data_IF_944316147167
#
_entry.id   IF_944316147167
#
_cell.length_a   1.000
_cell.length_b   1.000
_cell.length_c   1.000
_cell.angle_alpha   90.00
_cell.angle_beta   90.00
_cell.angle_gamma   90.00
#
_symmetry.space_group_name_H-M   'P 1'
#
loop_
_entity.id
_entity.type
_entity.pdbx_description
1 polymer ?
#
# COMPACT_ATOMS: atom_id res chain seq x y z
N UNK A 1 1.23 13.08 17.17
CA UNK A 1 0.31 12.63 15.81
C UNK A 1 -0.46 11.49 16.64
N UNK A 2 -1.75 12.14 16.24
CA UNK A 2 -3.17 11.04 17.35
C UNK A 2 -3.67 9.99 16.37
N UNK A 3 -3.25 8.88 16.42
CA UNK A 3 -4.14 7.62 15.22
C UNK A 3 -5.13 7.27 15.60
N UNK A 4 -5.80 7.85 16.78
CA UNK A 4 -7.40 7.40 18.00
C UNK A 4 -8.43 7.41 17.59
N UNK A 5 -8.29 8.18 15.90
CA UNK A 5 -9.71 9.15 14.99
C UNK A 5 -9.33 8.04 13.68
N UNK A 6 -8.58 7.14 13.42
CA UNK A 6 -8.26 6.70 11.84
C UNK A 6 -9.54 5.48 12.15
N UNK A 7 -10.12 5.80 10.88
CA UNK A 7 -10.98 4.73 11.16
C UNK A 7 -10.44 3.21 10.51
N UNK A 8 -10.57 2.05 11.22
CA UNK A 8 -10.47 1.22 10.70
C UNK A 8 -11.00 0.02 10.34
N UNK A 9 -10.26 -0.33 8.37
CA UNK A 9 -10.99 -0.78 7.35
C UNK A 9 -10.28 -2.22 7.51
N UNK A 10 -10.80 -3.17 6.61
CA UNK A 10 -10.86 -4.79 5.93
C UNK A 10 -9.46 -3.93 4.61
N UNK A 11 -8.28 -4.18 5.25
CA UNK A 11 -7.04 -4.26 4.60
C UNK A 11 -6.88 -5.88 3.72
N UNK A 12 -6.58 -5.82 2.45
CA UNK A 12 -6.37 -6.92 1.80
C UNK A 12 -4.35 -7.25 1.98
N UNK A 13 -3.68 -6.12 2.16
CA UNK A 13 -2.45 -6.40 2.25
C UNK A 13 -1.38 -7.22 1.22
N UNK A 14 -1.75 -7.60 -0.03
CA UNK A 14 -1.49 -8.21 -1.13
C UNK A 14 -2.41 -8.07 -2.54
N UNK A 15 -2.38 -6.76 -2.78
CA UNK A 15 -3.62 -7.04 -4.11
C UNK A 15 -3.20 -6.55 -5.34
N UNK A 16 -1.94 -6.55 -4.90
CA UNK A 16 -1.01 -6.42 -6.65
C UNK A 16 -0.66 -7.97 -7.26
N UNK A 17 -0.45 -9.16 -6.65
CA UNK A 17 0.08 -10.33 -6.72
C UNK A 17 -1.43 -11.53 -7.48
N UNK A 18 -1.47 -10.50 -8.70
CA UNK A 18 -3.00 -10.99 -9.42
C UNK A 18 -4.12 -11.45 -8.28
N UNK A 19 -4.13 -11.35 -7.11
CA UNK A 19 -5.39 -11.51 -6.40
C UNK A 19 -6.54 -10.36 -6.54
N UNK A 20 -6.57 -10.33 -7.80
CA UNK A 20 -8.40 -9.82 -8.48
C UNK A 20 -8.40 -10.06 -9.64
N UNK A 21 -9.63 -10.99 -9.75
CA UNK A 21 -10.01 -10.97 -11.44
C UNK A 21 -10.68 -10.13 -11.80
N UNK A 22 -10.64 -9.84 -12.87
CA UNK A 22 -11.51 -8.55 -13.53
C UNK A 22 -12.14 -9.43 -15.00
N UNK A 23 -13.18 -9.02 -15.34
CA UNK A 23 -13.80 -9.14 -16.66
C UNK A 23 -14.76 -8.58 -16.82
N UNK A 24 -14.76 -7.86 -18.21
CA UNK A 24 -15.82 -7.03 -18.42
C UNK A 24 -15.53 -4.95 -17.98
N UNK A 25 -14.08 -5.24 -17.43
CA UNK A 25 -13.71 -4.18 -16.43
C UNK A 25 -14.42 -3.99 -15.67
N UNK A 26 -14.75 -5.09 -14.69
CA UNK A 26 -15.69 -5.02 -13.33
C UNK A 26 -14.87 -6.03 -12.56
N UNK A 27 -14.24 -5.81 -11.15
CA UNK A 27 -13.83 -6.37 -10.44
C UNK A 27 -15.01 -7.78 -9.87
N UNK A 28 -14.64 -8.85 -10.67
CA UNK A 28 -15.45 -10.04 -10.41
C UNK A 28 -15.19 -10.93 -8.73
N UNK A 29 -13.86 -10.69 -8.64
CA UNK A 29 -13.00 -11.41 -6.87
C UNK A 29 -12.11 -11.15 -7.11
N UNK A 30 -12.06 -10.98 -5.48
CA UNK A 30 -10.71 -10.45 -5.11
C UNK A 30 -10.24 -11.67 -3.90
N UNK A 31 -9.43 -12.19 -3.87
CA UNK A 31 -8.80 -13.56 -3.19
C UNK A 31 -7.51 -13.54 -2.36
N UNK A 32 -6.92 -14.56 -1.85
CA UNK A 32 -5.94 -14.67 -1.20
C UNK A 32 -6.00 -13.64 -0.14
N UNK A 33 -6.83 -13.63 1.21
CA UNK A 33 -7.19 -12.81 2.02
C UNK A 33 -6.26 -13.22 3.06
N UNK A 34 -5.03 -14.24 3.00
CA UNK A 34 -4.09 -14.51 3.96
C UNK A 34 -3.18 -13.76 4.87
N UNK A 35 -2.89 -12.30 3.94
CA UNK A 35 -2.46 -10.80 4.51
C UNK A 35 -3.17 -10.21 5.11
N UNK A 36 -4.53 -10.85 5.13
CA UNK A 36 -5.91 -9.76 5.61
C UNK A 36 -5.90 -9.12 7.16
N UNK A 37 -6.07 -7.58 7.40
CA UNK A 37 -5.76 -7.83 8.63
C UNK A 37 -7.23 -6.12 9.04
N UNK A 38 -7.31 -5.99 9.51
CA UNK A 38 -7.71 -4.68 10.24
C UNK A 38 -6.82 -3.41 11.00
N UNK A 39 -6.95 -2.85 9.62
CA UNK A 39 -6.07 -1.16 10.08
C UNK A 39 -6.51 -0.05 8.97
N UNK A 40 -5.65 0.78 9.18
CA UNK A 40 -5.96 1.96 8.03
C UNK A 40 -5.57 1.71 6.77
N UNK A 41 -7.23 2.03 6.12
CA UNK A 41 -7.48 1.66 4.66
C UNK A 41 -5.93 2.61 3.76
N UNK A 42 -5.33 3.61 3.77
CA UNK A 42 -4.46 3.91 3.30
C UNK A 42 -3.03 2.95 3.39
N UNK A 43 -3.06 1.78 3.88
CA UNK A 43 -1.98 0.55 3.89
C UNK A 43 -1.97 -0.40 2.76
N UNK A 44 -3.32 -0.03 1.82
CA UNK A 44 -3.34 -0.97 0.86
C UNK A 44 -2.91 -0.15 -0.21
N UNK A 45 -3.30 1.28 -0.74
CA UNK A 45 -2.79 2.15 -1.09
C UNK A 45 -1.25 2.38 -1.26
N UNK A 46 -0.80 2.73 0.43
CA UNK A 46 0.51 2.74 0.19
C UNK A 46 1.56 1.24 -0.49
N UNK A 47 0.99 0.15 0.24
CA UNK A 47 1.16 -1.05 -0.75
C UNK A 47 1.83 -0.86 -2.04
N UNK A 48 0.66 -0.58 -2.96
CA UNK A 48 0.95 -0.09 -4.36
C UNK A 48 1.98 1.20 -4.85
N UNK A 49 1.97 1.74 -4.12
CA UNK A 49 2.91 2.95 -4.15
C UNK A 49 4.44 2.84 -3.77
N UNK A 50 4.33 1.93 -2.85
CA UNK A 50 5.49 1.06 -2.52
C UNK A 50 6.32 0.43 -3.76
N UNK A 51 5.45 -0.29 -4.16
CA UNK A 51 5.79 -1.65 -5.05
C UNK A 51 5.91 -1.09 -6.50
N UNK A 52 5.42 0.30 -6.68
CA UNK A 52 5.18 0.40 -7.69
C UNK A 52 6.36 0.69 -9.13
N UNK A 53 7.90 0.60 -8.54
CA UNK A 53 8.79 0.49 -9.91
C UNK A 53 9.19 -1.15 -9.81
N UNK A 54 8.71 -1.43 -9.21
CA UNK A 54 9.04 -2.82 -9.69
C UNK A 54 7.85 -3.95 -10.66
N UNK A 55 6.72 -2.71 -10.35
CA UNK A 55 5.37 -3.11 -11.08
C UNK A 55 5.16 -2.82 -12.30
N UNK A 56 5.77 -2.31 -13.40
CA UNK A 56 6.00 -1.24 -14.13
C UNK A 56 4.51 -1.38 -15.16
N UNK A 57 3.82 -2.85 -15.17
CA UNK A 57 2.43 -2.66 -15.55
C UNK A 57 1.41 -2.14 -15.12
N UNK A 58 1.54 -1.37 -13.44
CA UNK A 58 0.66 -0.85 -12.98
C UNK A 58 0.46 0.80 -13.11
N UNK A 59 -0.35 1.67 -13.76
CA UNK A 59 -0.53 2.93 -13.61
C UNK A 59 -0.51 3.35 -11.98
N UNK A 60 0.19 3.75 -10.97
CA UNK A 60 -0.59 3.67 -9.06
C UNK A 60 -0.72 4.70 -9.40
N UNK A 61 -0.11 6.31 -10.56
CA UNK A 61 -0.64 7.57 -10.54
C UNK A 61 -2.11 7.51 -10.91
N UNK A 62 -2.43 6.63 -11.51
CA UNK A 62 -3.94 6.80 -12.47
C UNK A 62 -5.15 6.17 -11.15
N UNK A 63 -4.38 4.96 -10.51
CA UNK A 63 -5.32 4.38 -9.58
C UNK A 63 -5.20 5.13 -7.86
N UNK A 64 -3.92 6.20 -7.51
CA UNK A 64 -4.13 7.19 -6.84
C UNK A 64 -5.17 7.94 -6.85
N UNK A 65 -5.02 8.89 -8.01
CA UNK A 65 -5.80 9.87 -8.55
C UNK A 65 -7.56 9.32 -8.85
N UNK A 66 -7.67 8.29 -8.99
CA UNK A 66 -8.84 7.50 -9.05
C UNK A 66 -9.54 7.27 -7.79
N UNK A 67 -9.12 6.82 -6.57
CA UNK A 67 -9.37 7.08 -5.47
C UNK A 67 -9.35 8.10 -4.62
N UNK A 68 -8.68 8.83 -5.08
CA UNK A 68 -9.20 10.87 -4.66
C UNK A 68 -10.36 11.35 -5.09
N UNK A 69 -10.57 10.74 -6.29
CA UNK A 69 -11.53 11.13 -6.48
C UNK A 69 -12.91 10.59 -6.20
N UNK A 70 -12.58 9.30 -5.74
CA UNK A 70 -13.57 8.72 -4.88
C UNK A 70 -13.70 9.42 -3.73
N UNK A 71 -13.07 9.55 -2.81
CA UNK A 71 -12.86 10.12 -1.70
C UNK A 71 -13.84 11.41 -1.93
N UNK A 72 -14.03 12.43 -2.86
CA UNK A 72 -14.13 13.48 -3.33
C UNK A 72 -15.91 13.20 -3.53
N UNK A 73 -16.12 12.44 -4.38
CA UNK A 73 -18.00 12.15 -4.56
C UNK A 73 -18.16 11.39 -3.31
N UNK A 74 -17.83 10.47 -2.56
CA UNK A 74 -18.36 9.82 -1.24
C UNK A 74 -18.09 11.44 -0.17
N UNK A 75 -17.84 12.15 -0.06
CA UNK A 75 -17.53 13.45 0.52
C UNK A 75 -16.29 13.19 1.75
N UNK A 76 -15.85 12.18 1.42
CA UNK A 76 -14.56 11.79 2.95
C UNK A 76 -13.28 12.41 2.35
N UNK A 77 -12.88 13.23 3.50
CA UNK A 77 -11.36 13.19 3.15
C UNK A 77 -10.48 13.27 4.46
N UNK A 78 -9.55 12.56 4.14
CA UNK A 78 -8.45 11.76 5.03
C UNK A 78 -7.54 12.97 5.80
N UNK A 79 -7.91 12.82 7.37
CA UNK A 79 -7.28 13.92 7.93
C UNK A 79 -5.31 13.16 7.61
N UNK A 80 -4.65 13.89 7.89
CA UNK A 80 -3.26 13.92 8.28
C UNK A 80 -2.53 12.81 6.86
N UNK A 81 -2.85 12.81 5.83
CA UNK A 81 -2.99 11.85 4.54
C UNK A 81 -1.45 11.54 4.85
N UNK A 82 -0.35 12.64 4.75
CA UNK A 82 1.00 12.28 4.06
C UNK A 82 1.96 11.42 5.35
N UNK A 83 1.33 12.21 6.38
CA UNK A 83 1.93 11.62 8.07
C UNK A 83 1.42 9.91 7.94
N UNK A 84 0.01 9.63 8.11
CA UNK A 84 -0.51 8.12 7.49
C UNK A 84 0.18 7.03 6.47
N UNK A 85 0.62 7.92 5.36
CA UNK A 85 1.05 7.09 4.60
C UNK A 85 2.52 6.85 4.68
N UNK A 86 3.10 7.63 5.01
CA UNK A 86 4.49 7.43 6.06
C UNK A 86 4.88 6.53 6.66
N UNK A 87 3.86 6.38 7.86
CA UNK A 87 3.60 5.28 9.12
C UNK A 87 3.28 4.08 7.90
N UNK A 88 2.79 3.57 6.70
CA UNK A 88 2.40 2.80 5.91
C UNK A 88 4.04 2.32 5.15
N UNK A 89 4.49 3.20 5.37
CA UNK A 89 5.47 3.30 3.77
C UNK A 89 6.79 2.52 4.90
N UNK A 90 6.90 3.17 5.99
CA UNK A 90 7.97 2.45 7.03
C UNK A 90 7.36 1.14 7.40
N UNK A 91 6.47 0.75 7.87
CA UNK A 91 5.99 -0.27 8.04
C UNK A 91 6.81 -1.20 7.57
N UNK A 92 6.13 -1.37 6.11
CA UNK A 92 6.13 -2.38 4.59
C UNK A 92 7.60 -2.29 4.54
N UNK A 93 8.20 -1.12 4.42
CA UNK A 93 9.82 -0.99 4.35
C UNK A 93 10.66 -1.64 5.81
N UNK A 94 10.23 -2.11 6.74
CA UNK A 94 10.83 -2.50 8.13
C UNK A 94 10.57 -4.21 8.06
N UNK A 95 9.34 -4.29 7.58
CA UNK A 95 8.91 -5.73 7.35
C UNK A 95 9.19 -6.57 6.34
N UNK A 96 9.99 -6.00 5.49
CA UNK A 96 10.65 -6.52 4.09
C UNK A 96 11.92 -6.71 4.32
N UNK A 97 12.98 -5.38 5.04
CA UNK A 97 13.60 -5.23 5.34
C UNK A 97 14.28 -6.41 6.47
N UNK A 98 13.59 -6.98 7.11
CA UNK A 98 13.82 -8.15 8.06
C UNK A 98 13.49 -9.42 7.68
N UNK A 99 12.67 -9.37 6.53
CA UNK A 99 12.05 -10.58 5.77
C UNK A 99 13.90 -10.94 5.41
N UNK A 100 14.04 -9.99 4.25
CA UNK A 100 15.33 -10.20 3.51
C UNK A 100 16.43 -10.41 4.19
N UNK A 101 16.70 -9.79 5.70
CA UNK A 101 17.53 -10.06 6.29
C UNK A 101 17.45 -11.56 6.93
N UNK A 102 16.29 -12.01 7.22
CA UNK A 102 16.29 -13.26 7.52
C UNK A 102 16.74 -14.50 6.58
N UNK A 103 16.45 -14.09 5.34
CA UNK A 103 16.65 -15.06 4.26
C UNK A 103 18.32 -14.54 3.17
N UNK A 104 18.94 -13.80 3.95
CA UNK A 104 20.21 -13.43 3.45
C UNK A 104 20.10 -12.81 2.39
N UNK A 105 18.82 -12.32 1.71
CA UNK A 105 19.23 -11.66 0.40
C UNK A 105 19.06 -9.56 0.32
N UNK A 106 20.63 -9.80 1.04
CA UNK A 106 21.55 -8.70 0.84
C UNK A 106 20.99 -7.42 -0.21
N UNK A 107 21.20 -7.86 -1.63
CA UNK A 107 20.54 -6.90 -2.14
C UNK A 107 19.28 -6.49 -2.38
N UNK A 108 18.50 -7.09 -2.39
CA UNK A 108 16.82 -6.77 -2.02
C UNK A 108 16.34 -6.22 -0.69
N UNK A 109 17.54 -6.58 0.37
CA UNK A 109 17.10 -5.73 1.00
C UNK A 109 17.32 -3.96 1.17
N UNK A 110 18.30 -3.94 0.56
CA UNK A 110 19.47 -2.22 0.16
C UNK A 110 18.14 -1.79 -0.80
N UNK A 111 17.75 -2.15 -1.59
CA UNK A 111 16.47 -1.79 -2.82
C UNK A 111 15.63 -1.23 -1.82
N UNK A 112 14.98 -1.94 -1.02
CA UNK A 112 13.83 -1.73 0.09
C UNK A 112 14.19 -0.91 0.74
N UNK A 113 15.65 -0.71 1.69
CA UNK A 113 15.50 0.56 2.28
C UNK A 113 15.78 1.76 1.29
N UNK A 114 16.44 1.64 0.55
CA UNK A 114 16.50 2.81 -0.69
C UNK A 114 15.17 3.59 -0.79
N UNK A 115 14.18 2.20 -1.25
CA UNK A 115 12.97 2.86 -1.44
C UNK A 115 12.18 3.35 -0.65
N UNK A 116 12.37 2.72 0.60
CA UNK A 116 11.95 3.29 2.00
C UNK A 116 11.63 4.93 2.33
N UNK A 117 13.13 5.06 1.93
CA UNK A 117 14.08 6.27 2.15
C UNK A 117 13.76 7.44 2.07
N UNK A 118 13.12 6.89 0.14
CA UNK A 118 13.17 7.64 -0.81
C UNK A 118 11.22 8.29 -0.55
N UNK A 119 10.13 7.14 -0.22
CA UNK A 119 9.25 7.68 0.21
C UNK A 119 8.98 8.04 1.61
N UNK A 120 9.50 8.08 2.19
CA UNK A 120 9.42 8.77 4.14
C UNK A 120 10.17 10.35 3.80
N UNK A 121 11.17 10.77 3.05
CA UNK A 121 11.62 12.16 2.81
C UNK A 121 10.70 12.85 1.80
N UNK A 122 9.95 12.32 0.89
CA UNK A 122 9.07 13.19 -0.02
C UNK A 122 8.06 13.59 0.83
#
# INVERSE_FOLDING_TARGET
FDLTDVPRSLLHCDLMNRNVLVDEGRINAVFDWGCGRLGDHLYDLAWFEFWAPWHTNLDVPLLREALENRWIQVGYTPTNLQERLSACYLHIGLDHIAYNAHTENWPVLQETADRMCELVNM
#
